data_IF_144806977985
#
_entry.id   IF_144806977985
#
_cell.length_a   1.000
_cell.length_b   1.000
_cell.length_c   1.000
_cell.angle_alpha   90.00
_cell.angle_beta   90.00
_cell.angle_gamma   90.00
#
_symmetry.space_group_name_H-M   'P 1'
#
loop_
_entity.id
_entity.type
_entity.pdbx_description
1 polymer ?
#
# COMPACT_ATOMS: atom_id res chain seq x y z
N UNK A 1 -2.89 -3.38 -17.05
CA UNK A 1 -2.64 -4.18 -15.78
C UNK A 1 -3.61 -4.28 -14.61
N UNK A 2 -3.88 -5.56 -14.61
CA UNK A 2 -5.46 -5.52 -13.13
C UNK A 2 -4.33 -5.37 -11.87
N UNK A 3 -4.98 -4.48 -10.96
CA UNK A 3 -4.93 -4.28 -9.40
C UNK A 3 -4.34 -5.73 -8.68
N UNK A 4 -2.93 -5.73 -8.38
CA UNK A 4 -2.82 -6.87 -7.63
C UNK A 4 -3.58 -7.00 -5.95
N UNK A 5 -3.53 -5.75 -5.60
CA UNK A 5 -4.38 -5.63 -4.32
C UNK A 5 -5.41 -4.80 -4.48
N UNK A 6 -6.46 -4.67 -3.59
CA UNK A 6 -8.33 -4.23 -3.52
C UNK A 6 -8.18 -3.87 -2.42
N UNK A 7 -9.00 -2.67 -2.36
CA UNK A 7 -10.12 -2.24 -1.10
C UNK A 7 -10.23 -3.00 0.18
N UNK A 8 -9.56 -2.61 1.19
CA UNK A 8 -9.95 -3.41 2.15
C UNK A 8 -8.54 -3.98 2.66
N UNK A 9 -7.75 -4.66 1.47
CA UNK A 9 -6.81 -5.68 1.62
C UNK A 9 -5.48 -5.03 2.46
N UNK A 10 -5.03 -6.09 3.70
CA UNK A 10 -4.02 -5.44 4.58
C UNK A 10 -2.44 -5.59 3.48
N UNK A 11 -1.80 -4.70 3.77
CA UNK A 11 -0.42 -4.70 2.60
C UNK A 11 0.47 -4.23 3.75
N UNK A 12 1.89 -4.33 3.38
CA UNK A 12 3.42 -4.08 3.75
C UNK A 12 3.94 -2.86 2.79
N UNK A 13 3.96 -1.61 3.46
CA UNK A 13 5.32 -0.57 2.78
C UNK A 13 5.95 -1.78 2.38
N UNK A 14 6.96 -1.68 1.40
CA UNK A 14 8.50 -2.66 0.65
C UNK A 14 9.15 -1.46 0.74
N UNK A 15 10.68 -1.74 0.45
CA UNK A 15 11.69 -1.10 -0.07
C UNK A 15 11.67 0.29 1.47
N UNK A 16 11.79 1.76 0.41
CA UNK A 16 12.72 2.34 1.05
C UNK A 16 11.76 3.33 1.88
N UNK A 17 10.17 2.66 2.25
CA UNK A 17 9.06 2.61 3.39
C UNK A 17 9.15 2.09 4.31
N UNK A 18 9.83 0.85 4.37
CA UNK A 18 9.61 -0.36 5.32
C UNK A 18 10.59 0.19 6.76
N UNK A 19 11.63 1.09 6.16
CA UNK A 19 12.51 1.64 7.61
C UNK A 19 11.86 2.62 8.18
N UNK A 20 11.00 3.44 7.93
CA UNK A 20 10.30 4.85 8.42
C UNK A 20 9.25 4.63 8.82
N UNK A 21 8.57 3.32 9.04
CA UNK A 21 7.18 3.39 9.78
C UNK A 21 7.54 1.83 10.44
N UNK A 22 7.39 2.57 11.82
CA UNK A 22 8.12 1.40 12.93
C UNK A 22 6.43 0.65 13.35
N UNK A 23 7.11 -0.12 13.94
CA UNK A 23 6.28 -1.08 14.81
C UNK A 23 5.17 -2.20 13.89
N UNK A 24 4.69 -1.50 12.42
CA UNK A 24 3.94 -2.73 12.22
C UNK A 24 3.90 -2.70 10.98
N UNK A 25 3.99 -1.49 10.07
CA UNK A 25 4.59 -1.14 8.56
C UNK A 25 3.35 -2.03 7.80
N UNK A 26 1.92 -2.25 8.27
CA UNK A 26 0.65 -2.66 7.93
C UNK A 26 -0.19 -1.60 7.49
N UNK A 27 -0.71 -1.43 6.26
CA UNK A 27 -1.61 -0.48 6.06
C UNK A 27 -2.73 -1.41 4.87
N UNK A 28 -3.85 -0.78 5.52
CA UNK A 28 -5.00 -0.82 4.56
C UNK A 28 -5.41 -0.35 3.16
N UNK A 29 -5.62 -0.77 2.04
CA UNK A 29 -5.54 -0.23 0.90
C UNK A 29 -7.61 0.77 0.96
N UNK A 30 -6.92 1.86 0.90
CA UNK A 30 -8.62 1.90 1.01
C UNK A 30 -8.80 2.95 -0.57
N UNK A 31 -8.26 2.96 -1.13
CA UNK A 31 -8.68 3.14 -2.82
C UNK A 31 -7.53 2.49 -3.68
N UNK A 32 -8.14 2.50 -4.94
CA UNK A 32 -7.72 1.73 -6.25
C UNK A 32 -7.34 3.29 -6.93
N UNK A 33 -6.15 3.62 -7.42
CA UNK A 33 -5.65 4.73 -8.65
C UNK A 33 -5.42 4.58 -9.57
N UNK A 34 -6.16 5.28 -10.69
CA UNK A 34 -5.70 4.95 -12.26
C UNK A 34 -3.83 5.08 -12.08
N UNK A 35 -3.17 4.19 -13.14
CA UNK A 35 -2.10 3.87 -13.32
C UNK A 35 -1.17 4.98 -13.70
N UNK A 36 -0.42 5.67 -13.31
CA UNK A 36 0.67 6.69 -14.39
C UNK A 36 0.85 6.49 -15.07
N UNK A 37 1.46 7.54 -16.15
CA UNK A 37 1.86 7.51 -17.78
C UNK A 37 2.92 6.15 -17.86
N UNK A 38 3.47 5.83 -16.21
CA UNK A 38 4.36 4.81 -16.66
C UNK A 38 3.52 2.81 -16.57
N UNK A 39 1.91 3.34 -16.56
CA UNK A 39 1.30 2.05 -16.54
C UNK A 39 1.06 1.27 -14.90
N UNK A 40 2.23 1.89 -14.24
CA UNK A 40 2.53 1.20 -13.02
C UNK A 40 0.86 1.42 -12.07
N UNK A 41 0.14 0.55 -11.72
CA UNK A 41 -1.11 0.80 -10.29
C UNK A 41 -0.86 1.48 -9.49
N UNK A 42 -1.22 2.29 -8.98
CA UNK A 42 -1.18 3.28 -7.84
C UNK A 42 -1.97 2.96 -6.47
N UNK A 43 -2.02 2.76 -5.66
CA UNK A 43 -2.71 2.59 -4.50
C UNK A 43 -2.85 3.46 -2.93
N UNK A 44 -3.95 3.92 -2.50
CA UNK A 44 -4.01 4.83 -1.52
C UNK A 44 -3.83 3.86 -0.52
N UNK A 45 -3.15 3.26 0.34
CA UNK A 45 -3.06 2.73 1.55
C UNK A 45 -3.07 3.89 3.05
N UNK A 46 -3.87 3.16 4.34
CA UNK A 46 -3.93 3.84 5.04
C UNK A 46 -3.06 3.14 6.63
N UNK A 47 -2.53 3.99 6.95
CA UNK A 47 -1.89 3.51 8.29
C UNK A 47 -3.08 2.85 9.04
N UNK A 48 -3.10 1.31 9.76
CA UNK A 48 -3.60 1.14 10.81
C UNK A 48 -3.34 1.51 12.37
N UNK A 49 -2.27 1.72 12.23
CA UNK A 49 -1.34 1.93 13.40
C UNK A 49 -1.42 3.51 13.77
N UNK A 50 -1.53 4.74 12.94
CA UNK A 50 -1.22 5.90 12.67
C UNK A 50 -2.31 7.18 12.24
N UNK A 51 -3.24 6.29 11.78
CA UNK A 51 -4.23 6.60 10.26
C UNK A 51 -3.61 7.22 9.67
N UNK A 52 -2.54 7.72 9.16
CA UNK A 52 -2.21 8.89 8.09
C UNK A 52 -2.48 7.86 6.83
N UNK A 53 -3.05 8.38 5.87
CA UNK A 53 -3.05 8.36 4.24
C UNK A 53 -1.55 8.56 3.55
N UNK A 54 -1.28 7.27 2.49
CA UNK A 54 -0.10 7.87 1.54
C UNK A 54 -0.46 7.12 0.11
N UNK A 55 -0.13 7.48 -0.67
CA UNK A 55 -0.12 6.67 -2.23
C UNK A 55 1.02 6.42 -2.53
N UNK A 56 0.89 4.87 -3.30
CA UNK A 56 2.35 4.17 -3.14
C UNK A 56 1.95 3.15 -4.56
N UNK A 57 2.68 3.20 -5.26
CA UNK A 57 2.97 2.27 -6.38
C UNK A 57 2.96 0.77 -6.23
N UNK A 58 2.46 -0.16 -7.54
CA UNK A 58 2.23 -1.75 -6.57
C UNK A 58 3.76 -2.31 -6.13
N UNK A 59 4.84 -2.22 -6.75
CA UNK A 59 5.66 -2.74 -6.48
C UNK A 59 6.43 -1.67 -5.06
N UNK A 60 6.18 -0.86 -4.31
CA UNK A 60 6.38 -0.40 -3.30
C UNK A 60 5.31 -1.04 -2.26
N UNK A 61 4.54 -1.85 -2.49
CA UNK A 61 3.95 -2.61 -1.02
C UNK A 61 3.92 -3.87 -1.79
N UNK A 62 3.76 -5.03 -0.86
CA UNK A 62 3.75 -6.22 -0.63
C UNK A 62 2.16 -6.76 0.12
N UNK A 63 2.02 -8.22 0.32
CA UNK A 63 1.03 -8.50 1.21
C UNK A 63 1.25 -8.45 2.38
N UNK A 64 0.09 -7.98 3.21
CA UNK A 64 0.19 -8.22 4.95
C UNK A 64 0.05 -9.39 5.08
N UNK A 65 -0.10 -9.28 6.45
CA UNK A 65 -0.26 -10.87 6.78
C UNK A 65 -1.77 -10.19 6.74
N UNK A 66 -2.18 -11.73 6.49
CA UNK A 66 -3.90 -12.07 6.39
C UNK A 66 -4.02 -12.28 7.76
N UNK A 67 -4.62 -11.23 8.74
CA UNK A 67 -5.66 -11.84 9.94
C UNK A 67 -6.61 -13.23 9.61
#
# INVERSE_FOLDING_TARGET
>A
MPHAFQVGQLVRATGKFSDRTGQDGVYEVVRLLPPDTDGVPKYRIRSQALGQERVVNQPEIAKGPQG
#
